data_IF_579544232525
#
_entry.id   IF_579544232525
#
_cell.length_a   1.000
_cell.length_b   1.000
_cell.length_c   1.000
_cell.angle_alpha   90.00
_cell.angle_beta   90.00
_cell.angle_gamma   90.00
#
_symmetry.space_group_name_H-M   'P 1'
#
loop_
_entity.id
_entity.type
_entity.pdbx_description
1 polymer ?
#
# COMPACT_ATOMS: atom_id res chain seq x y z
N UNK A 1 -28.42 -50.17 -38.71
CA UNK A 1 -27.15 -49.16 -39.21
C UNK A 1 -27.37 -47.82 -39.32
N UNK A 2 -28.65 -47.34 -39.34
CA UNK A 2 -28.85 -45.87 -39.69
C UNK A 2 -29.26 -44.60 -38.26
N UNK A 3 -29.33 -45.84 -37.57
CA UNK A 3 -29.50 -45.15 -35.66
C UNK A 3 -27.96 -45.30 -34.88
N UNK A 4 -27.07 -45.84 -35.45
CA UNK A 4 -26.22 -45.90 -34.88
C UNK A 4 -24.72 -44.73 -35.23
N UNK A 5 -25.17 -43.68 -36.73
CA UNK A 5 -24.60 -42.63 -37.16
C UNK A 5 -25.06 -41.49 -36.45
N UNK A 6 -26.47 -41.45 -35.99
CA UNK A 6 -26.77 -40.46 -35.11
C UNK A 6 -26.57 -39.93 -33.74
N UNK A 7 -26.30 -41.89 -33.14
CA UNK A 7 -25.79 -41.54 -31.84
C UNK A 7 -24.17 -41.01 -31.57
N UNK A 8 -23.39 -41.44 -33.01
CA UNK A 8 -21.63 -41.13 -33.34
C UNK A 8 -22.03 -39.48 -33.80
N UNK A 9 -22.99 -39.13 -34.18
CA UNK A 9 -22.66 -37.85 -34.70
C UNK A 9 -23.31 -36.73 -33.39
N UNK A 10 -24.66 -37.36 -32.08
CA UNK A 10 -24.62 -37.01 -31.17
C UNK A 10 -23.05 -36.57 -30.13
N UNK A 11 -22.39 -37.30 -30.15
CA UNK A 11 -20.97 -37.67 -29.27
C UNK A 11 -20.20 -36.77 -29.99
N UNK A 12 -20.14 -35.89 -31.18
CA UNK A 12 -19.13 -34.99 -31.92
C UNK A 12 -19.44 -33.55 -32.16
N UNK A 13 -20.77 -33.49 -31.09
CA UNK A 13 -20.95 -32.15 -30.73
C UNK A 13 -20.19 -32.05 -29.21
N UNK A 14 -18.89 -32.02 -29.49
CA UNK A 14 -18.07 -31.79 -28.32
C UNK A 14 -18.52 -30.74 -27.17
N UNK A 15 -18.17 -31.11 -26.36
CA UNK A 15 -18.61 -30.23 -25.09
C UNK A 15 -18.32 -28.58 -25.25
N UNK A 16 -19.64 -28.03 -24.77
CA UNK A 16 -19.54 -26.60 -25.08
C UNK A 16 -18.27 -25.98 -23.92
N UNK A 17 -17.92 -25.12 -24.17
CA UNK A 17 -16.98 -24.49 -23.03
C UNK A 17 -17.75 -24.63 -21.83
N UNK A 18 -17.16 -25.77 -20.79
CA UNK A 18 -18.04 -25.17 -19.66
C UNK A 18 -16.78 -24.37 -19.05
N UNK A 19 -17.46 -23.11 -19.17
CA UNK A 19 -17.27 -22.18 -18.30
C UNK A 19 -17.15 -22.31 -16.94
N UNK A 20 -15.94 -23.38 -16.87
CA UNK A 20 -15.28 -23.37 -14.87
C UNK A 20 -14.81 -21.92 -15.36
N UNK A 21 -15.41 -21.18 -14.15
CA UNK A 21 -15.48 -19.60 -13.33
C UNK A 21 -14.51 -20.18 -13.11
N UNK A 22 -12.86 -20.26 -13.96
CA UNK A 22 -11.64 -20.36 -12.72
C UNK A 22 -11.66 -18.92 -12.17
N UNK A 23 -12.02 -19.27 -11.17
CA UNK A 23 -11.69 -18.19 -9.71
C UNK A 23 -10.58 -17.70 -10.11
N UNK A 24 -9.98 -16.39 -10.19
CA UNK A 24 -8.36 -15.44 -10.54
C UNK A 24 -7.61 -15.80 -10.44
N UNK A 25 -7.86 -16.95 -8.87
CA UNK A 25 -6.52 -17.98 -8.61
C UNK A 25 -6.53 -19.31 -8.70
N UNK A 26 -7.49 -19.76 -9.85
CA UNK A 26 -7.43 -21.41 -9.50
C UNK A 26 -6.27 -21.85 -10.05
N UNK A 27 -5.14 -21.36 -10.80
CA UNK A 27 -3.95 -21.65 -11.23
C UNK A 27 -2.81 -22.24 -9.61
N UNK A 28 -2.71 -20.94 -9.01
CA UNK A 28 -2.32 -20.68 -8.00
C UNK A 28 -2.41 -21.81 -6.94
N UNK A 29 -3.68 -21.87 -6.63
CA UNK A 29 -3.89 -24.08 -5.89
C UNK A 29 -2.98 -24.79 -6.31
N UNK A 30 -2.81 -24.39 -7.87
CA UNK A 30 -1.79 -25.96 -8.47
C UNK A 30 -0.39 -25.98 -8.41
N UNK A 31 0.15 -23.97 -8.02
CA UNK A 31 1.58 -24.10 -7.34
C UNK A 31 1.92 -24.83 -6.58
N UNK A 32 2.93 -25.30 -6.71
CA UNK A 32 3.64 -25.89 -4.89
C UNK A 32 4.22 -24.59 -3.97
N UNK A 33 2.92 -23.91 -3.75
CA UNK A 33 3.70 -22.60 -2.94
C UNK A 33 3.72 -23.33 -1.49
N UNK A 34 3.83 -24.24 -0.95
CA UNK A 34 4.36 -24.50 -0.28
C UNK A 34 6.00 -24.50 0.04
N UNK A 35 6.70 -24.97 -1.51
CA UNK A 35 8.27 -24.54 -1.72
C UNK A 35 8.37 -23.31 -1.89
N UNK A 36 7.62 -22.46 -2.71
CA UNK A 36 7.91 -21.00 -2.82
C UNK A 36 7.87 -19.97 -1.52
N UNK A 37 6.85 -20.62 -0.58
CA UNK A 37 6.48 -19.78 0.96
C UNK A 37 8.09 -20.20 1.81
N UNK A 38 8.64 -21.71 1.39
CA UNK A 38 9.54 -22.23 2.32
C UNK A 38 11.07 -21.17 1.88
N UNK A 39 10.93 -21.33 0.62
CA UNK A 39 12.01 -20.71 -0.23
C UNK A 39 12.04 -19.29 -0.02
N UNK A 40 11.12 -18.20 -0.44
CA UNK A 40 10.99 -17.09 0.44
C UNK A 40 11.43 -16.83 1.68
N UNK A 41 10.64 -17.46 2.34
CA UNK A 41 11.27 -17.83 4.09
C UNK A 41 12.37 -17.88 4.52
N UNK A 42 13.28 -19.01 3.66
CA UNK A 42 14.61 -19.18 3.95
C UNK A 42 15.84 -18.58 3.36
N UNK A 43 15.19 -17.39 2.42
CA UNK A 43 15.82 -16.38 1.70
C UNK A 43 15.65 -15.12 3.14
N UNK A 44 14.97 -14.74 3.61
CA UNK A 44 14.55 -13.79 4.77
C UNK A 44 15.54 -14.12 5.68
N UNK A 45 15.14 -15.25 6.06
CA UNK A 45 16.09 -16.02 7.64
C UNK A 45 17.61 -16.16 7.15
N UNK A 46 17.77 -16.52 6.46
CA UNK A 46 19.70 -16.82 5.58
C UNK A 46 19.80 -15.25 5.95
N UNK A 47 19.45 -14.14 5.20
CA UNK A 47 19.68 -13.15 5.40
C UNK A 47 19.92 -12.79 7.07
N UNK A 48 18.85 -12.84 7.77
CA UNK A 48 19.04 -12.79 9.13
C UNK A 48 20.25 -13.08 9.53
N UNK A 49 21.05 -14.79 9.50
CA UNK A 49 21.96 -15.41 9.78
C UNK A 49 23.05 -14.41 9.21
N UNK A 50 23.14 -14.15 7.87
CA UNK A 50 24.15 -13.52 7.29
C UNK A 50 24.63 -12.16 7.85
N UNK A 51 23.48 -11.53 8.47
CA UNK A 51 23.69 -10.34 8.88
C UNK A 51 24.25 -10.37 10.60
N UNK A 52 23.48 -11.47 11.29
CA UNK A 52 24.32 -11.92 12.61
C UNK A 52 25.75 -11.92 12.65
N UNK A 53 26.47 -12.63 11.59
CA UNK A 53 28.04 -12.85 11.02
C UNK A 53 28.81 -11.38 10.20
N UNK A 54 27.76 -10.75 9.95
CA UNK A 54 28.63 -9.24 8.88
C UNK A 54 28.59 -8.28 10.32
N UNK A 55 29.78 -7.74 9.59
CA UNK A 55 30.47 -6.52 10.23
C UNK A 55 29.34 -5.52 10.04
N UNK A 56 28.26 -4.67 11.48
CA UNK A 56 27.30 -3.59 10.89
C UNK A 56 27.70 -2.86 10.10
N UNK A 57 28.90 -2.20 9.96
CA UNK A 57 29.58 -0.99 9.16
C UNK A 57 28.91 -1.51 7.68
N UNK A 58 29.19 -2.68 6.92
CA UNK A 58 28.33 -3.24 6.11
C UNK A 58 27.22 -2.62 5.29
N UNK A 59 26.45 -3.09 6.05
CA UNK A 59 24.80 -2.66 6.44
C UNK A 59 24.21 -1.22 6.33
N UNK A 60 25.28 -0.81 6.87
CA UNK A 60 25.64 0.67 7.22
C UNK A 60 25.86 1.49 6.04
N UNK A 61 26.90 1.00 5.39
CA UNK A 61 27.38 1.23 3.72
C UNK A 61 26.63 0.87 2.39
N UNK A 62 25.56 -0.08 3.04
CA UNK A 62 24.46 -0.39 1.70
C UNK A 62 23.90 0.50 1.37
N UNK A 63 23.52 1.64 2.56
CA UNK A 63 22.61 2.73 2.52
C UNK A 63 23.16 4.21 2.17
N UNK A 64 24.42 4.26 2.34
CA UNK A 64 25.32 5.45 1.88
C UNK A 64 24.53 6.21 0.81
N UNK A 65 23.78 7.32 0.93
CA UNK A 65 23.46 8.14 -0.42
C UNK A 65 24.39 8.78 -1.01
N UNK A 66 24.07 8.74 -2.77
CA UNK A 66 25.29 9.45 -3.56
C UNK A 66 24.37 10.86 -3.75
N UNK A 67 25.28 11.91 -3.21
CA UNK A 67 24.84 12.96 -3.69
C UNK A 67 25.12 13.57 -4.91
N UNK A 68 23.91 14.03 -6.21
CA UNK A 68 24.08 14.18 -7.35
C UNK A 68 24.13 15.59 -7.49
N UNK A 69 23.02 15.96 -7.75
CA UNK A 69 22.72 17.31 -8.06
C UNK A 69 22.28 18.23 -7.17
N UNK A 70 22.80 19.79 -6.86
CA UNK A 70 21.82 21.09 -5.63
C UNK A 70 20.58 20.92 -6.60
N UNK A 71 19.47 20.99 -6.00
CA UNK A 71 18.18 20.79 -5.64
C UNK A 71 17.64 22.35 -6.75
N UNK A 72 17.25 22.37 -7.84
CA UNK A 72 16.27 23.18 -8.09
C UNK A 72 15.84 23.71 -7.49
N UNK A 73 14.95 25.22 -7.03
CA UNK A 73 14.13 25.54 -6.38
C UNK A 73 13.15 26.57 -7.61
N UNK A 74 12.45 25.42 -8.11
CA UNK A 74 11.34 25.52 -9.11
C UNK A 74 10.02 26.24 -8.50
N UNK A 75 9.27 26.94 -8.57
CA UNK A 75 8.41 27.29 -7.74
C UNK A 75 6.73 26.82 -8.17
N UNK A 76 6.86 25.85 -9.10
CA UNK A 76 6.08 25.20 -10.05
C UNK A 76 4.94 24.22 -9.18
N UNK A 77 5.56 24.03 -8.23
CA UNK A 77 4.38 23.16 -7.56
C UNK A 77 3.27 23.47 -7.13
N UNK A 78 3.02 25.08 -6.71
CA UNK A 78 1.55 25.73 -6.52
C UNK A 78 0.80 25.54 -8.03
N UNK A 79 1.52 25.66 -9.19
CA UNK A 79 0.92 25.98 -10.24
C UNK A 79 0.47 24.15 -10.57
N UNK A 80 1.46 23.67 -10.27
CA UNK A 80 1.40 21.64 -10.79
C UNK A 80 -0.15 21.24 -9.58
N UNK A 81 0.30 21.94 -7.99
CA UNK A 81 -0.95 21.29 -7.26
C UNK A 81 -2.22 21.93 -7.48
N UNK A 82 -2.37 23.10 -8.48
CA UNK A 82 -3.71 24.04 -8.70
C UNK A 82 -4.28 23.02 -9.91
N UNK A 83 -3.02 22.35 -10.86
CA UNK A 83 -3.52 21.28 -11.77
C UNK A 83 -3.96 20.19 -11.14
N UNK A 84 -3.86 19.30 -10.72
CA UNK A 84 -3.94 18.58 -9.62
C UNK A 84 -5.37 18.51 -9.19
N UNK A 85 -5.52 20.24 -8.12
CA UNK A 85 -7.00 20.11 -7.52
C UNK A 85 -7.70 20.19 -9.22
N UNK A 86 -8.05 21.04 -10.17
CA UNK A 86 -8.89 21.05 -10.94
C UNK A 86 -9.08 19.39 -12.05
N UNK A 87 -8.48 18.70 -11.51
CA UNK A 87 -7.87 17.50 -11.91
C UNK A 87 -8.92 16.10 -11.31
N UNK A 88 -8.73 16.65 -10.06
CA UNK A 88 -9.59 16.11 -9.02
C UNK A 88 -11.27 16.69 -8.78
N UNK A 89 -11.55 17.91 -9.13
CA UNK A 89 -12.64 18.16 -9.31
C UNK A 89 -13.27 17.66 -10.75
N UNK A 90 -12.63 18.16 -11.52
CA UNK A 90 -13.11 17.26 -12.90
C UNK A 90 -13.81 15.93 -12.68
N UNK A 91 -12.87 14.91 -12.11
CA UNK A 91 -13.20 14.06 -11.43
C UNK A 91 -14.60 13.56 -10.84
N UNK A 92 -14.64 14.26 -9.42
CA UNK A 92 -15.41 14.37 -8.62
C UNK A 92 -17.00 14.83 -9.53
N UNK A 93 -16.86 15.50 -10.25
CA UNK A 93 -17.65 15.60 -11.31
C UNK A 93 -18.34 14.58 -12.22
N UNK A 94 -17.20 13.69 -12.30
CA UNK A 94 -17.61 12.82 -13.41
C UNK A 94 -18.10 11.54 -12.68
N UNK A 95 -17.73 11.27 -11.01
CA UNK A 95 -18.30 10.96 -10.54
C UNK A 95 -19.38 11.03 -10.20
N UNK A 96 -20.20 11.89 -9.98
CA UNK A 96 -21.56 12.61 -10.10
C UNK A 96 -22.34 12.47 -11.37
N UNK A 97 -21.82 13.31 -12.35
CA UNK A 97 -22.50 12.79 -14.02
C UNK A 97 -22.13 12.23 -15.07
N UNK A 98 -21.29 11.59 -14.65
CA UNK A 98 -21.12 10.30 -15.88
C UNK A 98 -21.88 8.94 -15.38
N UNK A 99 -21.49 7.76 -15.87
CA UNK A 99 -21.88 6.63 -16.01
C UNK A 99 -21.56 5.70 -14.81
N UNK A 100 -22.38 5.40 -13.94
CA UNK A 100 -22.53 4.18 -12.99
C UNK A 100 -21.74 2.93 -12.72
N UNK A 101 -21.27 2.53 -14.11
CA UNK A 101 -20.45 1.58 -14.28
C UNK A 101 -18.99 1.90 -13.79
N UNK A 102 -18.41 1.13 -12.48
CA UNK A 102 -17.23 1.93 -11.85
C UNK A 102 -15.82 1.94 -13.14
N UNK A 103 -15.62 0.96 -13.97
CA UNK A 103 -14.92 0.30 -14.67
C UNK A 103 -14.76 1.66 -16.93
N UNK A 104 -16.32 2.23 -16.57
CA UNK A 104 -16.03 3.06 -17.54
C UNK A 104 -15.99 3.96 -16.60
N UNK A 105 -16.25 5.05 -15.39
CA UNK A 105 -15.99 5.90 -14.81
C UNK A 105 -15.23 6.14 -14.65
N UNK A 106 -14.16 7.24 -14.70
CA UNK A 106 -12.91 7.94 -14.48
C UNK A 106 -12.30 7.80 -12.88
N UNK A 107 -13.53 8.17 -12.08
CA UNK A 107 -12.94 8.51 -10.80
C UNK A 107 -12.87 7.33 -10.11
N UNK A 108 -13.47 6.51 -9.78
CA UNK A 108 -13.23 4.98 -9.35
C UNK A 108 -11.42 4.33 -10.11
N UNK A 109 -11.56 4.37 -11.12
CA UNK A 109 -10.32 3.93 -11.86
C UNK A 109 -9.17 4.88 -11.78
N UNK A 110 -9.26 5.51 -11.62
CA UNK A 110 -7.97 6.76 -10.98
C UNK A 110 -8.15 6.88 -9.55
N UNK A 111 -8.85 6.69 -8.80
CA UNK A 111 -8.84 6.40 -7.40
C UNK A 111 -7.91 5.09 -6.76
N UNK A 112 -8.73 3.98 -7.10
CA UNK A 112 -7.93 2.61 -6.76
C UNK A 112 -7.13 2.27 -7.65
N UNK A 113 -7.41 2.39 -8.80
CA UNK A 113 -6.03 1.45 -9.85
C UNK A 113 -4.59 3.12 -10.16
N UNK A 114 -5.01 4.61 -10.64
CA UNK A 114 -3.91 5.14 -10.63
C UNK A 114 -3.51 5.44 -9.52
N UNK A 115 -4.34 6.04 -8.26
CA UNK A 115 -3.38 6.96 -7.28
C UNK A 115 -3.25 6.13 -6.34
N UNK A 116 -4.42 4.72 -6.02
CA UNK A 116 -4.04 4.14 -4.86
C UNK A 116 -2.80 2.93 -5.06
N UNK A 117 -2.84 2.68 -6.45
CA UNK A 117 -2.28 1.41 -6.53
C UNK A 117 -0.73 2.08 -7.62
N UNK A 118 -1.06 3.35 -8.15
CA UNK A 118 0.15 3.35 -9.02
C UNK A 118 0.97 4.66 -8.65
N UNK A 119 0.19 5.57 -8.03
CA UNK A 119 0.94 6.70 -6.84
C UNK A 119 1.42 6.64 -6.25
N UNK A 120 1.14 5.66 -5.05
CA UNK A 120 1.61 5.16 -3.47
C UNK A 120 2.63 4.09 -4.29
N UNK A 121 2.69 3.23 -5.05
CA UNK A 121 3.89 2.23 -5.52
C UNK A 121 4.72 3.29 -5.61
N UNK A 122 4.90 4.37 -6.60
CA UNK A 122 5.87 5.56 -7.01
C UNK A 122 5.93 6.43 -6.31
N UNK A 123 5.71 6.95 -5.17
CA UNK A 123 5.88 7.48 -3.72
C UNK A 123 6.65 6.40 -2.98
N UNK A 124 6.65 5.37 -3.14
CA UNK A 124 7.55 4.59 -2.17
C UNK A 124 8.89 3.92 -2.77
N UNK A 125 8.62 3.80 -4.03
CA UNK A 125 9.67 2.76 -5.38
C UNK A 125 10.86 4.24 -5.86
N UNK A 126 10.15 5.48 -6.27
CA UNK A 126 11.27 5.88 -6.86
C UNK A 126 11.50 7.52 -5.66
N UNK A 127 10.43 8.01 -5.02
CA UNK A 127 10.49 9.25 -4.32
C UNK A 127 9.51 10.10 -4.63
N UNK A 128 9.25 11.30 -4.12
CA UNK A 128 8.62 12.55 -3.38
C UNK A 128 7.74 13.22 -4.69
N UNK A 129 7.02 12.25 -5.52
CA UNK A 129 6.09 13.01 -6.54
C UNK A 129 5.12 13.60 -5.79
N UNK A 130 4.32 12.95 -4.73
CA UNK A 130 3.65 13.83 -3.89
C UNK A 130 3.35 15.38 -3.99
N UNK A 131 4.83 16.06 -3.71
CA UNK A 131 5.63 17.40 -3.42
C UNK A 131 4.38 18.09 -4.73
N UNK A 132 4.24 17.63 -6.07
CA UNK A 132 3.61 18.35 -7.06
C UNK A 132 2.39 17.97 -7.55
N UNK A 133 2.09 16.55 -7.36
CA UNK A 133 0.68 15.87 -7.87
C UNK A 133 -0.34 16.02 -6.40
N UNK A 134 -0.19 17.02 -5.34
CA UNK A 134 -1.12 17.34 -4.38
C UNK A 134 -2.20 17.97 -4.23
N UNK A 135 -3.43 17.93 -4.41
CA UNK A 135 -4.84 18.69 -4.71
C UNK A 135 -4.80 20.17 -3.79
N UNK A 136 -4.35 20.73 -2.90
CA UNK A 136 -4.48 20.84 -2.04
C UNK A 136 -3.14 22.68 -1.48
N UNK A 137 -1.90 22.16 -1.89
CA UNK A 137 -0.96 23.27 -1.54
C UNK A 137 -1.19 24.35 -2.41
N UNK A 138 -1.58 24.13 -4.15
CA UNK A 138 -1.73 25.50 -4.50
C UNK A 138 -2.71 26.15 -4.46
N UNK A 139 -4.03 25.62 -4.09
CA UNK A 139 -5.31 26.05 -3.83
C UNK A 139 -5.25 26.82 -3.04
N UNK A 140 -4.67 26.45 -1.46
CA UNK A 140 -4.44 27.44 -0.75
C UNK A 140 -3.44 28.60 -0.35
N UNK A 141 -2.85 28.02 -1.45
CA UNK A 141 -1.69 29.69 -1.57
C UNK A 141 -2.29 30.61 -2.23
N UNK A 142 -2.90 29.89 -3.25
CA UNK A 142 -4.09 31.13 -3.77
C UNK A 142 -4.78 31.96 -3.12
N UNK A 143 -5.71 31.18 -2.24
CA UNK A 143 -6.89 31.26 -1.26
C UNK A 143 -6.28 32.39 -0.29
N UNK A 144 -5.43 32.25 0.30
CA UNK A 144 -4.24 33.05 1.42
C UNK A 144 -4.11 33.99 0.68
N UNK A 145 -3.04 33.97 -0.41
CA UNK A 145 -2.78 35.60 -1.47
C UNK A 145 -3.79 36.54 -1.62
N UNK A 146 -5.22 35.98 -2.15
CA UNK A 146 -6.28 36.52 -2.28
C UNK A 146 -6.59 37.30 -1.11
N UNK A 147 -7.13 36.38 -0.01
CA UNK A 147 -7.73 36.85 1.07
C UNK A 147 -7.23 37.45 2.19
N UNK A 148 -5.86 37.44 2.11
CA UNK A 148 -4.78 37.86 3.05
C UNK A 148 -4.90 36.72 4.39
N UNK A 149 -6.14 35.34 4.43
CA UNK A 149 -6.54 34.62 5.65
C UNK A 149 -5.00 33.88 6.35
N UNK A 150 -4.89 34.03 7.13
CA UNK A 150 -3.81 33.13 8.05
C UNK A 150 -4.80 32.02 9.04
N UNK A 151 -4.18 30.97 9.16
CA UNK A 151 -4.46 30.39 10.12
C UNK A 151 -5.14 30.38 11.05
N UNK A 152 -6.72 30.36 11.18
CA UNK A 152 -7.56 30.92 12.22
C UNK A 152 -7.40 30.21 13.77
N UNK A 153 -7.04 28.79 13.40
CA UNK A 153 -6.38 28.61 14.77
C UNK A 153 -4.85 28.00 14.63
N UNK A 154 -4.35 27.42 16.23
CA UNK A 154 -3.35 26.77 16.13
C UNK A 154 -3.59 25.42 16.23
N UNK A 155 -2.69 24.41 15.47
CA UNK A 155 -3.27 22.74 15.58
C UNK A 155 -2.48 23.03 17.19
N UNK A 156 -3.48 21.62 17.90
CA UNK A 156 -3.26 21.22 19.20
C UNK A 156 -1.87 20.27 19.05
N UNK A 157 -1.45 20.88 20.20
CA UNK A 157 0.14 19.68 20.09
C UNK A 157 -0.60 18.28 20.72
N UNK A 158 -1.39 18.31 21.20
CA UNK A 158 -2.05 17.38 22.23
C UNK A 158 -2.55 15.95 20.92
N UNK A 159 -3.02 16.59 20.00
CA UNK A 159 -3.43 15.65 19.10
C UNK A 159 -3.28 15.22 18.19
N UNK A 160 -1.58 15.12 18.51
CA UNK A 160 -0.55 14.53 17.64
C UNK A 160 -0.47 14.11 16.07
N UNK A 161 -0.75 12.80 15.56
CA UNK A 161 -1.44 12.55 14.11
C UNK A 161 -2.49 11.93 14.66
N UNK A 162 -3.22 11.83 15.31
CA UNK A 162 -4.50 11.57 15.94
C UNK A 162 -5.03 11.55 14.70
N UNK A 163 -5.71 13.00 14.56
CA UNK A 163 -6.43 13.08 13.21
C UNK A 163 -6.38 12.20 12.17
N UNK A 164 -5.07 12.33 11.76
CA UNK A 164 -4.42 11.53 10.13
C UNK A 164 -4.35 10.12 10.64
N UNK A 165 -4.45 9.22 11.65
CA UNK A 165 -4.75 8.03 11.89
C UNK A 165 -6.25 7.00 11.85
N UNK A 166 -7.36 8.30 12.33
CA UNK A 166 -8.69 8.00 12.61
C UNK A 166 -9.01 8.24 10.85
N UNK A 167 -8.45 9.49 10.52
CA UNK A 167 -8.87 9.89 8.65
C UNK A 167 -8.55 8.21 8.30
N UNK A 168 -7.42 8.03 8.19
CA UNK A 168 -6.70 6.92 7.67
C UNK A 168 -7.73 5.40 7.99
N UNK A 169 -7.70 4.95 9.10
CA UNK A 169 -8.51 4.09 9.20
C UNK A 169 -10.30 4.34 8.45
N UNK A 170 -11.04 5.61 8.61
CA UNK A 170 -12.06 5.82 8.03
C UNK A 170 -11.56 5.34 6.44
N UNK A 171 -10.88 5.76 5.86
CA UNK A 171 -10.53 5.27 4.13
C UNK A 171 -10.56 4.00 3.79
N UNK A 172 -9.48 3.36 5.15
CA UNK A 172 -9.80 2.27 5.00
C UNK A 172 -11.00 1.38 4.99
N UNK A 173 -11.85 1.57 6.32
CA UNK A 173 -13.15 1.35 6.53
C UNK A 173 -14.06 1.55 5.12
N UNK A 174 -13.95 2.94 4.69
CA UNK A 174 -14.56 2.81 3.24
C UNK A 174 -14.25 1.69 2.22
N UNK A 175 -12.52 1.75 1.97
CA UNK A 175 -12.15 0.48 0.82
C UNK A 175 -12.52 -1.25 1.32
N UNK A 176 -12.57 -1.21 2.51
CA UNK A 176 -12.55 -2.51 2.72
C UNK A 176 -14.50 -3.30 3.33
N UNK A 177 -15.01 -2.05 3.92
CA UNK A 177 -16.44 -2.40 4.51
C UNK A 177 -16.89 -2.08 3.70
N UNK A 178 -17.33 -1.04 3.12
CA UNK A 178 -18.29 -0.31 2.27
C UNK A 178 -19.07 -1.32 1.55
N UNK A 179 -20.37 -1.38 1.22
CA UNK A 179 -20.67 -2.63 0.35
C UNK A 179 -20.52 -2.09 -1.19
N UNK A 180 -20.22 -0.99 -1.73
CA UNK A 180 -19.72 -0.59 -3.11
C UNK A 180 -18.52 0.85 -3.14
N UNK A 181 -17.36 0.66 -2.49
CA UNK A 181 -16.07 1.77 -2.60
C UNK A 181 -16.10 2.39 -4.53
N UNK A 182 -16.62 1.04 -4.94
CA UNK A 182 -16.08 1.57 -6.50
C UNK A 182 -16.99 2.02 -7.31
N UNK A 183 -18.49 2.38 -6.62
CA UNK A 183 -19.50 3.30 -7.02
C UNK A 183 -18.81 4.42 -7.45
N UNK A 184 -19.39 5.30 -8.70
CA UNK A 184 -18.97 6.14 -8.77
C UNK A 184 -19.45 7.56 -8.21
N UNK A 185 -20.92 7.65 -7.64
CA UNK A 185 -21.49 8.44 -6.82
C UNK A 185 -20.83 8.63 -5.60
N UNK A 186 -21.42 7.31 -5.09
CA UNK A 186 -20.90 6.83 -3.78
C UNK A 186 -19.49 7.37 -3.84
N UNK A 187 -18.00 7.43 -3.93
CA UNK A 187 -17.31 7.86 -4.33
C UNK A 187 -16.69 9.44 -4.74
N UNK A 188 -17.62 9.94 -5.03
CA UNK A 188 -17.59 11.52 -5.46
C UNK A 188 -17.47 12.07 -4.16
N UNK A 189 -18.63 11.63 -3.52
CA UNK A 189 -19.34 12.03 -1.98
C UNK A 189 -18.30 12.00 -1.28
N UNK A 190 -17.62 11.13 -0.89
CA UNK A 190 -16.81 10.72 -0.73
C UNK A 190 -14.82 11.36 -0.60
N UNK A 191 -14.84 11.23 -1.49
CA UNK A 191 -13.48 11.54 -2.37
C UNK A 191 -13.13 13.78 -2.02
N UNK A 192 -15.15 13.70 -2.78
CA UNK A 192 -15.18 15.16 -2.55
C UNK A 192 -15.02 15.84 -1.14
N UNK A 193 -16.14 14.99 -0.32
CA UNK A 193 -16.04 15.57 1.02
C UNK A 193 -14.77 15.69 1.85
N UNK A 194 -13.73 14.58 1.65
CA UNK A 194 -12.61 14.84 1.92
C UNK A 194 -11.68 15.62 1.77
N UNK A 195 -12.06 15.86 0.08
CA UNK A 195 -11.13 17.14 -0.92
C UNK A 195 -11.54 18.52 0.22
N UNK A 196 -12.44 18.50 0.44
CA UNK A 196 -13.51 19.77 1.28
C UNK A 196 -12.84 19.82 2.65
N UNK A 197 -12.75 18.61 3.38
CA UNK A 197 -12.40 18.57 5.03
C UNK A 197 -10.90 18.76 4.75
N UNK A 198 -10.08 18.28 3.82
CA UNK A 198 -8.64 18.75 4.00
C UNK A 198 -8.24 20.59 3.64
N UNK A 199 -8.99 20.78 2.97
CA UNK A 199 -9.20 22.36 2.74
C UNK A 199 -9.65 23.43 3.89
N UNK A 200 -10.72 22.50 4.41
CA UNK A 200 -11.66 23.62 5.58
C UNK A 200 -10.33 23.26 6.20
N UNK A 201 -9.42 21.79 6.88
CA UNK A 201 -8.08 21.64 8.25
C UNK A 201 -7.04 22.53 7.47
N UNK A 202 -6.46 22.79 6.34
CA UNK A 202 -5.48 23.66 5.80
C UNK A 202 -5.97 25.33 6.01
N UNK A 203 -7.36 25.39 6.20
CA UNK A 203 -7.45 27.15 6.51
C UNK A 203 -7.67 27.20 7.63
N UNK A 204 -8.26 26.49 8.67
CA UNK A 204 -8.25 26.62 10.24
C UNK A 204 -7.01 26.72 10.83
N UNK A 205 -5.83 25.19 10.30
CA UNK A 205 -4.31 24.87 10.98
C UNK A 205 -3.61 25.51 10.41
N UNK A 206 -3.51 25.80 9.41
CA UNK A 206 -2.50 26.25 8.27
C UNK A 206 -2.01 24.89 7.31
N UNK A 207 -0.83 24.57 7.29
CA UNK A 207 -0.05 23.77 6.88
C UNK A 207 0.56 22.71 7.60
N UNK A 208 0.39 22.94 8.97
CA UNK A 208 0.25 22.19 10.01
C UNK A 208 -0.78 20.74 9.71
N UNK A 209 -1.87 21.11 9.37
CA UNK A 209 -2.77 20.04 9.19
C UNK A 209 -2.20 18.85 8.43
N UNK A 210 -1.69 19.29 6.88
CA UNK A 210 -0.74 18.12 6.24
C UNK A 210 0.02 17.24 6.68
N UNK A 211 0.84 18.20 7.47
CA UNK A 211 1.55 16.96 8.01
C UNK A 211 1.28 16.31 9.66
N UNK A 212 -0.23 16.38 10.39
CA UNK A 212 -0.61 15.54 10.93
C UNK A 212 -2.19 14.93 11.38
N UNK A 213 -3.12 16.07 10.53
CA UNK A 213 -4.16 15.75 10.45
C UNK A 213 -4.38 15.05 8.98
N UNK A 214 -4.14 15.13 8.37
CA UNK A 214 -4.42 14.90 6.82
C UNK A 214 -3.76 13.42 6.12
N UNK A 215 -4.46 12.72 6.00
CA UNK A 215 -4.16 11.15 5.94
C UNK A 215 -3.09 10.75 4.56
N UNK A 216 -3.32 11.25 3.88
CA UNK A 216 -2.97 10.95 2.71
C UNK A 216 -1.46 11.36 2.35
N UNK A 217 -1.41 12.76 2.66
CA UNK A 217 0.16 13.18 3.25
C UNK A 217 0.84 12.46 4.02
N UNK A 218 0.33 12.13 5.05
CA UNK A 218 1.22 11.36 6.13
C UNK A 218 1.46 10.36 5.60
N UNK A 219 0.90 9.35 4.82
CA UNK A 219 1.24 8.41 4.31
C UNK A 219 2.30 8.38 3.08
N UNK A 220 1.96 9.03 2.00
CA UNK A 220 2.75 10.08 0.77
C UNK A 220 4.01 10.34 1.43
N UNK A 221 4.31 11.50 2.81
CA UNK A 221 5.54 10.97 3.52
C UNK A 221 6.17 10.74 4.07
N UNK A 222 5.62 9.09 4.06
CA UNK A 222 6.43 7.82 5.00
C UNK A 222 6.66 6.97 3.90
N UNK A 223 6.46 7.20 2.81
CA UNK A 223 6.57 6.12 1.37
C UNK A 223 7.57 6.77 0.87
N UNK A 224 7.46 8.35 0.49
CA UNK A 224 8.75 9.18 0.35
C UNK A 224 10.03 9.06 0.98
N UNK A 225 10.41 8.42 1.64
CA UNK A 225 11.36 7.93 2.52
C UNK A 225 11.75 6.47 2.12
N UNK A 226 11.37 5.81 1.54
CA UNK A 226 11.44 4.38 0.99
C UNK A 226 12.39 4.15 -0.48
N UNK A 227 11.55 5.81 -0.98
CA UNK A 227 11.93 6.03 -2.45
C UNK A 227 13.87 5.75 -2.76
N UNK A 228 14.21 5.55 -4.13
CA UNK A 228 15.64 5.64 -4.64
C UNK A 228 15.85 7.38 -4.50
N UNK A 229 15.45 8.04 -5.24
CA UNK A 229 15.61 9.33 -5.16
C UNK A 229 15.17 10.12 -3.50
N UNK A 230 16.01 10.42 -3.48
CA UNK A 230 15.77 11.38 -1.97
C UNK A 230 16.45 12.69 -1.62
N UNK A 231 16.61 13.58 -0.32
CA UNK A 231 17.53 14.73 -0.11
C UNK A 231 18.31 14.26 0.91
N UNK A 232 19.49 14.90 0.68
CA UNK A 232 20.69 15.06 1.89
C UNK A 232 21.66 16.09 1.66
N UNK A 233 21.74 16.94 2.63
CA UNK A 233 22.36 18.28 2.86
C UNK A 233 22.01 19.02 1.45
N UNK A 234 20.66 19.59 1.25
CA UNK A 234 20.26 20.42 0.30
C UNK A 234 20.68 19.97 -1.23
N UNK A 235 21.01 18.56 -2.09
CA UNK A 235 20.99 17.82 -3.00
C UNK A 235 19.90 17.14 -2.81
N UNK A 236 20.00 16.50 -4.21
CA UNK A 236 19.20 15.42 -4.58
C UNK A 236 19.91 13.89 -4.67
N UNK A 237 20.03 12.75 -3.90
CA UNK A 237 20.49 12.18 -4.03
C UNK A 237 19.70 10.72 -4.67
N UNK A 238 21.04 9.42 -4.97
CA UNK A 238 20.58 8.52 -4.96
C UNK A 238 20.61 7.66 -3.58
N UNK A 239 19.96 6.63 -3.22
CA UNK A 239 20.38 5.18 -2.60
C UNK A 239 19.57 4.10 -2.08
N UNK A 240 19.72 3.03 -2.18
CA UNK A 240 18.78 1.95 -1.93
C UNK A 240 17.72 2.25 -1.08
N UNK A 241 16.64 1.37 -1.67
CA UNK A 241 15.36 1.87 -0.89
C UNK A 241 15.24 1.85 0.91
N UNK A 242 14.34 3.32 1.10
CA UNK A 242 14.64 2.82 2.75
C UNK A 242 15.90 3.42 3.38
N UNK A 243 17.06 4.10 2.34
CA UNK A 243 17.90 4.75 3.56
C UNK A 243 17.77 6.50 4.15
N UNK A 244 17.01 6.89 3.44
CA UNK A 244 16.38 8.15 4.24
C UNK A 244 15.62 8.09 5.62
N UNK A 245 15.60 6.73 6.19
CA UNK A 245 15.13 6.26 7.37
C UNK A 245 15.87 6.43 8.52
N UNK A 246 16.96 6.13 7.79
CA UNK A 246 18.09 5.71 8.14
C UNK A 246 19.39 7.24 8.63
N UNK A 247 18.84 8.47 7.33
CA UNK A 247 19.17 9.64 7.82
C UNK A 247 18.21 10.86 8.44
N UNK A 248 17.32 10.27 8.18
CA UNK A 248 15.96 11.20 9.64
C UNK A 248 16.41 10.82 10.93
N UNK A 249 15.94 11.56 11.76
CA UNK A 249 15.56 11.58 13.42
C UNK A 249 14.52 10.66 13.67
N UNK A 250 14.51 10.06 14.94
CA UNK A 250 13.26 8.99 15.10
C UNK A 250 12.11 10.06 14.53
N UNK A 251 11.07 9.15 14.44
CA UNK A 251 9.55 9.91 14.30
C UNK A 251 9.01 10.07 15.69
N UNK A 252 7.98 10.87 15.39
CA UNK A 252 7.08 10.79 16.84
C UNK A 252 6.32 9.52 17.04
N UNK A 253 5.80 9.77 18.02
CA UNK A 253 4.86 7.89 18.81
C UNK A 253 3.85 8.07 17.66
N UNK A 254 2.97 9.27 17.62
CA UNK A 254 1.82 9.10 16.26
C UNK A 254 2.14 8.67 14.58
N UNK A 255 3.44 8.96 14.20
CA UNK A 255 3.72 8.83 13.04
C UNK A 255 4.26 7.08 12.90
N UNK A 256 4.74 7.30 14.14
CA UNK A 256 4.88 5.30 14.67
C UNK A 256 3.90 4.76 14.50
N UNK A 257 2.57 5.04 15.33
CA UNK A 257 1.58 4.11 15.21
C UNK A 257 1.05 4.22 14.26
N UNK A 258 0.85 5.56 12.95
CA UNK A 258 0.81 5.42 11.94
C UNK A 258 1.17 4.39 10.97
N UNK A 259 2.36 4.22 11.15
CA UNK A 259 3.26 3.35 10.43
C UNK A 259 2.93 1.81 10.55
N UNK A 260 3.09 1.52 11.94
CA UNK A 260 2.19 0.22 12.09
C UNK A 260 1.10 0.01 11.83
N UNK A 261 -0.33 0.99 11.71
CA UNK A 261 -1.11 0.88 11.53
C UNK A 261 -1.40 0.52 9.70
N UNK A 262 -0.43 1.29 8.97
CA UNK A 262 -0.67 1.24 7.75
C UNK A 262 -0.44 0.05 7.31
N UNK A 263 0.92 -0.63 7.63
CA UNK A 263 0.89 -2.26 7.78
C UNK A 263 -0.11 -3.20 8.20
N UNK A 264 -0.71 -2.91 9.42
CA UNK A 264 -1.67 -3.76 9.99
C UNK A 264 -3.10 -3.51 9.22
N UNK A 265 -3.39 -2.52 8.57
CA UNK A 265 -4.51 -2.60 7.58
C UNK A 265 -4.07 -2.62 6.01
N UNK A 266 -2.91 -2.84 5.52
CA UNK A 266 -2.53 -3.66 4.41
C UNK A 266 -2.98 -5.36 4.64
N UNK A 267 -2.56 -5.90 5.67
CA UNK A 267 -1.99 -6.98 6.53
C UNK A 267 -3.83 -7.42 6.42
N UNK A 268 -5.04 -6.89 6.72
CA UNK A 268 -6.29 -7.35 7.37
C UNK A 268 -7.14 -7.00 5.65
N UNK A 269 -6.29 -5.96 5.05
CA UNK A 269 -7.26 -6.37 3.63
C UNK A 269 -7.06 -7.09 2.69
N UNK A 270 -5.60 -8.13 2.75
CA UNK A 270 -5.20 -9.14 1.87
C UNK A 270 -6.00 -10.39 3.16
N UNK A 271 -5.99 -10.36 4.05
CA UNK A 271 -6.73 -11.30 5.39
C UNK A 271 -8.16 -11.21 5.30
N UNK A 272 -8.48 -10.08 4.59
CA UNK A 272 -10.73 -10.00 4.45
C UNK A 272 -10.80 -10.68 3.47
N UNK A 273 -10.27 -11.19 2.34
CA UNK A 273 -10.56 -11.59 1.38
C UNK A 273 -10.73 -13.22 1.23
N UNK A 274 -9.71 -13.23 1.89
CA UNK A 274 -9.22 -15.20 2.53
C UNK A 274 -10.54 -15.91 3.04
N UNK A 275 -10.81 -17.54 2.44
CA UNK A 275 -11.74 -18.34 2.55
C UNK A 275 -11.91 -18.50 4.28
N UNK A 276 -10.41 -18.19 5.09
CA UNK A 276 -10.21 -18.69 5.82
C UNK A 276 -11.02 -17.60 7.18
N UNK A 277 -10.69 -15.96 6.58
CA UNK A 277 -11.35 -15.25 7.17
C UNK A 277 -12.83 -15.43 7.08
N UNK A 278 -13.36 -15.71 6.13
CA UNK A 278 -14.61 -16.15 5.87
C UNK A 278 -15.74 -16.95 6.31
N UNK A 279 -14.83 -18.41 6.52
CA UNK A 279 -15.05 -18.85 7.40
C UNK A 279 -15.45 -19.13 9.16
N UNK A 280 -14.30 -18.46 9.69
CA UNK A 280 -14.35 -17.93 10.76
C UNK A 280 -15.81 -17.06 11.20
N UNK A 281 -16.14 -16.38 10.05
CA UNK A 281 -17.73 -15.48 10.17
C UNK A 281 -18.87 -16.81 9.81
N UNK A 282 -18.56 -17.97 9.71
CA UNK A 282 -19.23 -19.06 9.36
C UNK A 282 -20.06 -18.68 7.98
N UNK A 283 -19.50 -17.83 6.86
CA UNK A 283 -19.95 -17.52 5.33
C UNK A 283 -19.12 -18.85 4.97
N UNK A 284 -19.90 -19.06 3.51
CA UNK A 284 -19.39 -19.67 2.42
C UNK A 284 -18.79 -18.75 1.88
N UNK A 285 -17.57 -19.31 1.71
CA UNK A 285 -16.92 -18.15 0.38
C UNK A 285 -17.68 -18.49 -1.05
N UNK A 286 -18.11 -19.19 -1.71
CA UNK A 286 -18.73 -19.74 -2.84
C UNK A 286 -19.82 -19.37 -2.95
N UNK A 287 -20.47 -18.71 -2.11
CA UNK A 287 -21.92 -17.74 -1.60
C UNK A 287 -22.23 -17.03 -0.76
N UNK A 288 -20.73 -15.96 -1.10
CA UNK A 288 -20.34 -14.75 -0.22
C UNK A 288 -22.23 -14.22 -0.55
N UNK A 289 -22.56 -13.32 1.30
CA UNK A 289 -23.80 -12.87 0.94
C UNK A 289 -23.52 -11.46 0.74
N UNK A 290 -22.57 -10.72 0.31
CA UNK A 290 -22.59 -9.36 0.10
C UNK A 290 -21.87 -8.43 1.11
N UNK A 291 -20.82 -7.54 1.01
CA UNK A 291 -20.59 -6.91 1.85
C UNK A 291 -21.51 -6.08 2.70
N UNK A 292 -22.38 -5.93 2.34
CA UNK A 292 -23.12 -5.15 3.48
C UNK A 292 -24.21 -6.22 4.77
N UNK A 293 -23.28 -7.45 4.40
CA UNK A 293 -23.92 -8.54 5.91
C UNK A 293 -22.53 -8.48 6.80
N UNK A 294 -21.26 -8.11 5.99
CA UNK A 294 -20.42 -8.01 6.91
C UNK A 294 -19.84 -6.81 7.55
N UNK A 295 -20.30 -5.63 7.30
CA UNK A 295 -19.12 -4.34 7.51
C UNK A 295 -19.24 -4.07 8.66
N UNK A 296 -19.63 -4.72 9.97
CA UNK A 296 -19.33 -4.72 11.10
C UNK A 296 -18.25 -5.83 11.63
N UNK A 297 -18.16 -7.08 11.32
CA UNK A 297 -16.85 -7.95 11.03
C UNK A 297 -15.94 -7.21 10.50
N UNK A 298 -16.14 -6.80 9.08
CA UNK A 298 -14.71 -5.88 8.69
C UNK A 298 -13.82 -5.06 9.75
N UNK A 299 -15.19 -3.90 9.78
CA UNK A 299 -14.93 -2.76 10.98
C UNK A 299 -13.86 -3.49 11.94
N UNK A 300 -14.35 -4.29 12.55
CA UNK A 300 -14.05 -4.88 13.52
C UNK A 300 -12.81 -5.67 13.76
N UNK A 301 -13.05 -6.10 12.59
CA UNK A 301 -11.63 -6.99 12.07
C UNK A 301 -10.27 -6.27 11.92
N UNK A 302 -10.31 -5.10 11.08
CA UNK A 302 -9.41 -3.84 11.18
C UNK A 302 -8.88 -3.39 12.20
N UNK A 303 -10.04 -3.09 13.27
CA UNK A 303 -9.54 -2.68 14.44
C UNK A 303 -8.75 -3.48 15.14
N UNK A 304 -8.99 -4.60 15.43
CA UNK A 304 -8.47 -5.78 16.23
C UNK A 304 -6.93 -5.98 15.46
N UNK A 305 -6.55 -6.07 14.29
CA UNK A 305 -5.77 -6.45 13.60
C UNK A 305 -4.41 -5.37 13.83
N UNK A 306 -5.68 -4.15 13.62
CA UNK A 306 -4.22 -2.96 13.83
C UNK A 306 -3.97 -2.92 15.08
N UNK A 307 -4.60 -2.89 16.18
CA UNK A 307 -4.37 -2.93 17.27
C UNK A 307 -3.25 -4.38 18.27
N UNK A 308 -3.54 -5.63 17.40
CA UNK A 308 -2.98 -6.46 17.38
C UNK A 308 -1.50 -6.69 16.83
N UNK A 309 -1.22 -5.67 15.95
CA UNK A 309 -0.15 -5.33 15.76
C UNK A 309 1.20 -4.54 15.64
N UNK A 310 0.14 -3.43 16.65
CA UNK A 310 0.63 -2.42 17.53
C UNK A 310 1.29 -3.17 18.55
N UNK A 311 0.42 -3.95 19.68
CA UNK A 311 0.91 -4.52 20.34
C UNK A 311 2.12 -5.67 20.33
N UNK A 312 1.92 -6.85 19.20
CA UNK A 312 2.85 -8.00 18.43
C UNK A 312 4.57 -6.94 18.70
N UNK A 313 4.09 -5.62 17.71
CA UNK A 313 5.40 -5.34 17.88
C UNK A 313 5.93 -4.31 19.04
N UNK A 314 5.29 -3.79 20.17
CA UNK A 314 5.87 -3.28 20.88
C UNK A 314 6.11 -4.70 21.83
N UNK A 315 5.67 -5.40 21.84
CA UNK A 315 5.97 -6.38 22.70
C UNK A 315 7.76 -7.28 22.19
N UNK A 316 7.96 -7.26 20.76
CA UNK A 316 9.42 -8.00 20.33
C UNK A 316 9.99 -6.76 20.26
N UNK A 317 9.85 -4.99 20.29
CA UNK A 317 10.64 -4.33 20.86
C UNK A 317 10.87 -4.22 22.33
N UNK A 318 10.06 -4.25 23.38
CA UNK A 318 10.52 -4.76 24.73
C UNK A 318 11.14 -5.94 25.04
N UNK A 319 10.75 -6.71 24.66
CA UNK A 319 12.21 -7.91 24.98
C UNK A 319 13.40 -8.07 24.62
N UNK A 320 13.00 -7.24 23.02
CA UNK A 320 14.16 -7.03 22.34
C UNK A 320 15.52 -6.45 23.27
N UNK A 321 15.02 -4.98 23.81
CA UNK A 321 15.64 -4.31 25.10
C UNK A 321 15.77 -4.79 25.90
N UNK A 322 15.23 -5.66 26.90
CA UNK A 322 14.96 -6.72 27.98
C UNK A 322 16.54 -7.81 27.39
N UNK A 323 16.29 -8.33 26.49
CA UNK A 323 17.67 -9.22 26.29
C UNK A 323 18.81 -8.44 25.54
N UNK A 324 18.77 -7.12 24.83
CA UNK A 324 20.30 -6.81 24.86
C UNK A 324 20.39 -5.65 26.53
N UNK A 325 19.78 -6.24 27.30
CA UNK A 325 19.71 -4.94 28.74
C UNK A 325 20.28 -3.58 28.40
N UNK A 326 19.35 -2.89 27.72
CA UNK A 326 19.59 -1.86 27.37
C UNK A 326 18.19 -1.02 28.37
N UNK A 327 18.82 -0.01 28.45
CA UNK A 327 18.14 1.01 29.35
C UNK A 327 16.65 2.27 28.86
N UNK A 328 16.50 1.27 27.36
CA UNK A 328 15.97 2.38 26.36
C UNK A 328 14.83 2.20 26.45
N UNK A 329 13.72 3.27 26.77
CA UNK A 329 12.40 3.55 27.27
C UNK A 329 11.83 2.64 25.70
N UNK A 330 10.61 1.77 25.94
CA UNK A 330 9.62 1.09 24.85
C UNK A 330 9.30 2.68 24.24
N UNK A 331 8.97 3.37 24.67
CA UNK A 331 8.47 4.38 23.48
C UNK A 331 9.56 4.68 22.30
N UNK A 332 10.93 5.35 22.84
CA UNK A 332 12.13 5.70 22.28
C UNK A 332 12.12 4.10 21.50
N UNK A 333 11.82 3.28 21.51
CA UNK A 333 12.75 2.35 20.36
C UNK A 333 11.41 2.25 19.75
N UNK A 334 10.09 2.05 19.97
CA UNK A 334 9.35 2.26 18.98
C UNK A 334 9.49 3.42 18.07
N UNK A 335 9.84 4.28 18.54
CA UNK A 335 9.54 5.93 17.54
C UNK A 335 11.04 5.79 16.39
N UNK A 336 11.77 5.18 17.04
CA UNK A 336 13.06 4.48 16.64
C UNK A 336 13.35 3.57 15.17
N UNK A 337 12.10 2.37 15.51
CA UNK A 337 12.57 0.93 14.56
C UNK A 337 10.90 1.29 14.21
N UNK A 338 9.76 1.82 13.74
CA UNK A 338 8.59 1.92 13.33
C UNK A 338 8.88 2.41 11.91
N UNK A 339 9.83 3.04 11.64
CA UNK A 339 10.04 3.37 10.41
C UNK A 339 10.39 2.49 9.47
N UNK A 340 11.26 1.29 10.07
CA UNK A 340 11.78 -0.01 9.37
C UNK A 340 11.13 -1.45 8.63
N UNK A 341 9.79 -1.05 9.00
CA UNK A 341 8.88 -2.00 8.26
C UNK A 341 8.07 -1.51 7.67
N UNK A 342 8.22 -0.36 6.93
CA UNK A 342 7.85 0.70 5.80
C UNK A 342 8.00 -0.29 4.66
N UNK A 343 9.40 -0.62 4.23
CA UNK A 343 9.64 -1.88 2.81
C UNK A 343 8.53 -3.18 2.70
N UNK A 344 8.32 -3.57 4.46
CA UNK A 344 7.37 -4.72 4.46
C UNK A 344 6.17 -4.37 3.93
N UNK A 345 5.87 -2.99 4.25
CA UNK A 345 3.94 -2.31 3.50
C UNK A 345 4.38 -1.86 2.58
N UNK A 346 5.04 -1.33 1.98
CA UNK A 346 5.19 -1.43 0.40
C UNK A 346 5.62 -2.05 -0.43
N UNK A 347 6.35 -3.44 -0.65
CA UNK A 347 6.36 -4.40 -1.13
C UNK A 347 5.04 -5.47 -1.18
N UNK A 348 4.50 -5.67 0.34
CA UNK A 348 2.83 -6.52 0.07
C UNK A 348 1.68 -5.67 -0.55
N UNK A 349 2.13 -4.24 -0.56
CA UNK A 349 0.74 -3.14 -1.60
C UNK A 349 1.29 -3.76 -3.38
N UNK A 350 2.66 -3.65 -3.51
CA UNK A 350 2.69 -3.43 -4.86
C UNK A 350 2.23 -5.04 -5.19
N UNK A 351 2.60 -6.12 -4.13
CA UNK A 351 2.45 -7.70 -4.66
C UNK A 351 1.20 -7.69 -4.68
N UNK A 352 0.11 -7.00 -3.82
CA UNK A 352 -1.29 -7.72 -3.73
C UNK A 352 -2.13 -6.70 -4.55
N UNK A 353 -1.90 -5.66 -4.78
CA UNK A 353 -2.46 -5.38 -6.41
C UNK A 353 -1.78 -5.00 -7.51
N UNK A 354 -1.03 -5.94 -7.40
CA UNK A 354 -0.49 -6.85 -9.18
C UNK A 354 -1.33 -7.32 -9.68
N UNK A 355 -2.05 -7.52 -9.66
CA UNK A 355 -3.37 -8.70 -10.86
C UNK A 355 -4.32 -7.45 -11.15
N UNK A 356 -4.89 -6.75 -9.97
CA UNK A 356 -5.65 -5.48 -10.15
C UNK A 356 -4.71 -4.19 -11.19
N UNK A 357 -3.81 -3.93 -10.87
CA UNK A 357 -3.49 -2.88 -11.66
C UNK A 357 -3.20 -3.76 -13.15
N UNK A 358 -3.05 -5.19 -13.51
CA UNK A 358 -3.14 -5.50 -14.53
C UNK A 358 -4.12 -5.54 -15.59
N UNK A 359 -5.25 -5.91 -14.53
CA UNK A 359 -6.68 -5.75 -14.94
C UNK A 359 -7.19 -4.18 -15.23
N UNK A 360 -7.21 -3.49 -14.17
CA UNK A 360 -7.61 -2.43 -14.12
C UNK A 360 -7.12 -1.64 -14.99
N UNK A 361 -5.52 -1.02 -15.20
CA UNK A 361 -4.91 -0.31 -15.68
C UNK A 361 -5.60 -0.67 -17.52
N UNK A 362 -5.64 -1.66 -17.98
CA UNK A 362 -6.57 -1.72 -19.20
C UNK A 362 -7.33 -0.97 -18.86
N UNK A 363 -8.74 -0.79 -18.03
CA UNK A 363 -9.57 0.10 -18.38
C UNK A 363 -9.52 1.26 -18.05
N UNK A 364 -8.05 1.62 -17.22
CA UNK A 364 -7.63 3.03 -17.37
C UNK A 364 -7.31 3.55 -18.65
N UNK A 365 -6.74 2.94 -19.91
CA UNK A 365 -6.42 3.20 -20.66
C UNK A 365 -7.50 3.52 -21.89
N UNK A 366 -9.03 2.58 -21.54
CA UNK A 366 -9.91 2.68 -22.23
C UNK A 366 -10.42 4.19 -21.70
N UNK A 367 -10.47 4.81 -20.25
CA UNK A 367 -10.67 6.05 -19.60
C UNK A 367 -10.08 7.08 -19.88
N UNK A 368 -8.51 6.76 -20.36
CA UNK A 368 -7.91 7.88 -21.01
C UNK A 368 -8.51 7.85 -22.37
N UNK A 369 -8.79 7.17 -23.42
CA UNK A 369 -8.76 7.90 -24.81
C UNK A 369 -10.39 8.12 -24.83
N UNK A 370 -10.98 7.53 -23.95
CA UNK A 370 -12.41 8.29 -24.32
C UNK A 370 -13.10 8.52 -22.87
N UNK A 371 -12.41 9.97 -22.22
CA UNK A 371 -12.51 10.49 -20.66
C UNK A 371 -13.52 10.31 -20.71
N UNK A 372 -15.02 11.67 -21.54
CA UNK A 372 -16.08 12.01 -21.53
C UNK A 372 -17.30 10.92 -21.94
N UNK A 373 -16.41 9.82 -22.24
CA UNK A 373 -17.48 8.48 -22.83
C UNK A 373 -18.61 8.71 -24.41
N UNK A 374 -18.02 9.88 -24.71
CA UNK A 374 -18.55 10.35 -26.33
C UNK A 374 -18.29 10.03 -27.25
N UNK A 375 -17.37 8.83 -27.33
CA UNK A 375 -16.71 8.01 -28.75
C UNK A 375 -15.44 8.71 -29.22
N UNK A 376 -15.21 9.59 -28.03
CA UNK A 376 -13.86 9.74 -28.38
C UNK A 376 -12.46 8.66 -28.44
N UNK A 377 -11.01 8.85 -29.35
CA UNK A 377 -10.03 8.25 -29.29
C UNK A 377 -9.05 8.82 -29.32
N UNK A 378 -8.83 9.75 -28.17
CA UNK A 378 -7.56 10.64 -27.93
C UNK A 378 -5.94 9.56 -28.51
N UNK A 379 -5.96 8.45 -27.64
CA UNK A 379 -4.90 7.81 -27.65
C UNK A 379 -4.36 7.06 -29.04
N UNK A 380 -5.72 6.99 -30.32
CA UNK A 380 -5.54 6.38 -31.15
C UNK A 380 -5.35 4.46 -30.86
N UNK A 381 -6.07 4.02 -30.35
CA UNK A 381 -6.22 2.91 -29.50
C UNK A 381 -6.89 2.13 -30.72
N UNK A 382 -8.17 2.97 -31.38
CA UNK A 382 -9.08 2.09 -32.11
C UNK A 382 -9.58 1.05 -31.43
N UNK A 383 -10.40 -0.35 -31.70
CA UNK A 383 -11.12 -1.12 -31.32
C UNK A 383 -10.08 -1.83 -29.72
N UNK A 384 -10.06 -1.82 -28.69
CA UNK A 384 -9.20 -2.49 -27.06
C UNK A 384 -10.02 -2.81 -26.40
N UNK A 385 -9.85 -3.92 -26.30
CA UNK A 385 -10.87 -5.08 -25.18
C UNK A 385 -9.73 -5.60 -24.41
N UNK A 386 -10.11 -5.38 -23.00
CA UNK A 386 -9.72 -6.03 -21.95
C UNK A 386 -9.65 -7.28 -21.63
N UNK A 387 -8.50 -7.92 -21.22
CA UNK A 387 -7.88 -9.37 -21.70
C UNK A 387 -7.83 -9.67 -20.18
N UNK A 388 -7.80 -11.11 -19.65
CA UNK A 388 -7.79 -11.74 -18.15
C UNK A 388 -6.84 -13.28 -18.59
N UNK A 389 -6.63 -13.45 -20.32
CA UNK A 389 -6.22 -14.81 -20.07
C UNK A 389 -4.75 -15.12 -19.29
N UNK A 390 -4.42 -13.87 -19.32
CA UNK A 390 -2.29 -14.43 -18.47
C UNK A 390 -2.98 -14.84 -16.76
N UNK A 391 -4.43 -15.19 -16.75
CA UNK A 391 -4.42 -15.60 -15.21
C UNK A 391 -4.98 -17.30 -15.62
N UNK A 392 -4.65 -17.41 -16.63
CA UNK A 392 -5.61 -19.04 -17.28
C UNK A 392 -4.61 -19.69 -18.04
N UNK A 393 -3.37 -19.16 -17.55
CA UNK A 393 -1.66 -20.02 -18.44
C UNK A 393 -1.53 -20.21 -17.16
N UNK A 394 -0.39 -21.73 -16.69
CA UNK A 394 0.27 -21.79 -15.82
C UNK A 394 1.19 -21.17 -15.88
N UNK A 395 2.44 -20.85 -17.13
CA UNK A 395 3.52 -20.44 -17.06
C UNK A 395 3.52 -18.41 -16.62
N UNK A 396 2.20 -17.87 -17.07
CA UNK A 396 1.06 -16.38 -16.73
C UNK A 396 1.69 -16.26 -15.35
N UNK A 397 0.80 -17.57 -14.97
CA UNK A 397 0.14 -17.32 -13.16
C UNK A 397 1.32 -17.18 -12.44
N UNK A 398 2.39 -18.18 -13.04
CA UNK A 398 3.88 -18.92 -12.24
C UNK A 398 4.47 -17.20 -12.23
N UNK A 399 4.92 -16.50 -13.34
CA UNK A 399 5.67 -15.51 -13.44
C UNK A 399 4.62 -14.48 -12.68
N UNK A 400 3.25 -13.78 -12.17
CA UNK A 400 3.07 -13.15 -11.80
C UNK A 400 2.80 -13.22 -10.44
N UNK A 401 2.93 -14.85 -9.74
CA UNK A 401 2.88 -15.39 -8.22
C UNK A 401 4.66 -15.17 -7.68
N UNK A 402 5.56 -15.45 -8.91
CA UNK A 402 6.53 -14.81 -8.61
C UNK A 402 7.46 -13.38 -8.45
N UNK A 403 6.90 -12.34 -9.13
CA UNK A 403 6.70 -11.73 -9.15
C UNK A 403 6.29 -10.81 -7.18
N UNK A 404 5.04 -11.50 -7.09
CA UNK A 404 4.26 -10.86 -5.71
C UNK A 404 5.09 -11.40 -4.59
N UNK A 405 5.20 -12.78 -5.09
CA UNK A 405 6.52 -13.20 -3.86
C UNK A 405 7.78 -12.67 -3.76
N UNK A 406 8.53 -12.38 -4.50
CA UNK A 406 9.61 -11.21 -4.70
C UNK A 406 9.48 -9.48 -4.16
N UNK A 407 8.60 -9.21 -4.62
CA UNK A 407 8.35 -7.96 -4.32
C UNK A 407 8.34 -7.87 -2.58
N UNK A 408 7.28 -9.03 -2.12
CA UNK A 408 7.33 -9.42 -0.26
C UNK A 408 8.76 -9.52 0.04
N UNK A 409 9.61 -10.51 -0.10
CA UNK A 409 10.64 -11.16 -0.09
C UNK A 409 11.91 -9.98 0.26
N UNK A 410 11.58 -8.93 -0.79
CA UNK A 410 12.73 -8.03 -0.59
C UNK A 410 12.32 -6.88 -0.39
N UNK A 411 10.68 -6.50 0.45
CA UNK A 411 10.58 -5.77 1.50
C UNK A 411 10.91 -6.17 2.84
N UNK A 412 10.92 -7.48 3.10
CA UNK A 412 11.10 -8.15 4.27
C UNK A 412 12.91 -8.02 4.59
N UNK A 413 13.65 -8.43 3.67
CA UNK A 413 14.87 -8.01 3.35
C UNK A 413 15.79 -6.93 3.70
N UNK A 414 15.07 -6.13 3.12
CA UNK A 414 15.35 -3.97 2.92
C UNK A 414 14.95 -3.67 4.68
N UNK A 415 13.58 -4.34 5.17
CA UNK A 415 13.45 -4.24 6.07
C UNK A 415 14.20 -4.69 7.42
N UNK A 416 14.79 -5.82 7.00
CA UNK A 416 15.69 -6.31 8.07
C UNK A 416 16.90 -6.00 8.20
N UNK A 417 17.52 -5.64 6.89
CA UNK A 417 18.62 -4.49 6.98
C UNK A 417 18.64 -3.36 7.30
N UNK A 418 17.44 -2.51 7.13
CA UNK A 418 16.93 -0.99 7.88
C UNK A 418 17.04 -1.21 9.97
N UNK A 419 16.36 -2.16 9.97
CA UNK A 419 16.65 -2.40 11.61
C UNK A 419 17.46 -2.91 12.50
N UNK A 420 18.48 -3.66 11.43
CA UNK A 420 19.65 -4.30 11.97
C UNK A 420 20.59 -3.16 12.34
N UNK A 421 20.95 -2.00 10.57
CA UNK A 421 21.69 -0.72 10.55
C UNK A 421 21.51 0.03 11.67
N UNK A 422 20.06 0.36 12.13
CA UNK A 422 19.77 1.27 13.32
C UNK A 422 19.75 0.33 14.53
N UNK A 423 19.93 -0.70 14.32
CA UNK A 423 19.75 -1.32 15.69
C UNK A 423 21.60 -0.68 15.79
N UNK A 424 22.54 -1.48 15.29
CA UNK A 424 23.78 -1.22 15.86
C UNK A 424 24.67 -0.03 15.96
N UNK A 425 24.19 1.23 14.98
CA UNK A 425 24.49 2.46 15.49
C UNK A 425 24.17 2.91 16.62
N UNK A 426 23.47 2.24 17.51
CA UNK A 426 22.50 2.77 18.74
C UNK A 426 24.00 1.91 20.09
N UNK A 427 24.32 0.78 19.86
CA UNK A 427 24.84 -0.12 21.05
C UNK A 427 25.95 -1.33 20.62
N UNK A 428 27.11 -0.55 19.68
CA UNK A 428 27.79 -1.29 19.20
C UNK A 428 27.65 -2.95 18.81
N UNK A 429 28.72 -3.40 18.49
CA UNK A 429 28.48 -4.97 17.85
C UNK A 429 28.54 -6.01 18.81
N UNK A 430 28.38 -6.27 20.27
CA UNK A 430 28.79 -6.74 21.05
C UNK A 430 27.06 -8.17 20.89
N UNK A 431 27.74 -9.44 21.67
CA UNK A 431 26.62 -10.51 21.14
C UNK A 431 25.43 -10.11 21.82
N UNK A 432 25.40 -9.63 23.05
CA UNK A 432 23.64 -9.10 23.49
C UNK A 432 22.90 -8.25 22.78
N UNK A 433 23.47 -7.45 22.02
CA UNK A 433 23.01 -6.20 20.91
C UNK A 433 22.28 -6.80 19.48
N UNK A 434 23.16 -8.41 19.89
CA UNK A 434 22.69 -9.12 18.19
C UNK A 434 21.25 -9.54 18.79
N UNK A 435 21.54 -10.69 20.27
CA UNK A 435 20.51 -11.69 20.65
C UNK A 435 19.14 -10.75 21.20
N UNK A 436 19.21 -9.25 21.66
CA UNK A 436 18.21 -7.90 21.50
C UNK A 436 17.49 -8.31 20.28
N UNK A 437 17.50 -8.14 19.02
CA UNK A 437 17.20 -8.40 17.41
C UNK A 437 16.81 -9.98 17.57
N UNK A 438 16.77 -10.61 17.83
CA UNK A 438 15.95 -12.04 17.40
C UNK A 438 14.48 -11.51 17.91
N UNK A 439 13.72 -11.21 18.54
CA UNK A 439 12.31 -10.62 18.83
C UNK A 439 11.35 -10.45 17.64
N UNK A 440 12.30 -9.09 16.97
CA UNK A 440 11.93 -8.55 15.95
C UNK A 440 12.21 -9.65 14.68
N UNK A 441 13.08 -9.67 14.84
CA UNK A 441 13.74 -10.89 13.27
C UNK A 441 13.26 -11.98 13.48
N UNK A 442 12.74 -12.64 14.28
CA UNK A 442 11.42 -13.96 14.13
C UNK A 442 10.42 -12.85 14.35
N UNK A 443 9.98 -11.92 14.45
CA UNK A 443 8.31 -11.38 14.14
C UNK A 443 7.94 -10.99 12.42
N UNK A 444 9.79 -10.68 11.95
CA UNK A 444 9.37 -10.06 10.32
C UNK A 444 9.65 -11.63 9.86
N UNK A 445 10.42 -12.67 10.10
CA UNK A 445 10.39 -14.13 9.48
C UNK A 445 9.23 -14.80 9.75
N UNK A 446 8.56 -14.45 10.53
CA UNK A 446 6.74 -14.77 10.86
C UNK A 446 5.81 -14.17 10.25
N UNK A 447 6.08 -12.58 9.69
CA UNK A 447 5.56 -11.62 8.87
C UNK A 447 6.07 -12.06 7.54
N UNK A 448 7.10 -12.71 7.01
CA UNK A 448 7.30 -13.15 5.54
C UNK A 448 6.36 -14.38 5.42
N UNK A 449 6.16 -15.04 6.26
CA UNK A 449 5.09 -16.62 6.09
C UNK A 449 3.92 -15.77 6.15
N UNK A 450 3.25 -15.47 7.06
CA UNK A 450 1.89 -14.77 6.73
C UNK A 450 1.88 -13.77 5.48
N UNK A 451 2.66 -12.99 5.00
CA UNK A 451 2.51 -12.12 3.66
C UNK A 451 2.73 -13.26 2.75
N UNK A 452 3.17 -14.11 2.60
CA UNK A 452 3.14 -14.96 1.53
C UNK A 452 2.11 -15.90 1.20
N UNK A 453 1.60 -15.80 2.88
CA UNK A 453 0.41 -17.15 2.51
C UNK A 453 -0.68 -16.33 2.48
N UNK A 454 -0.90 -15.05 2.62
CA UNK A 454 -2.13 -13.93 1.92
C UNK A 454 -2.14 -13.88 0.54
N UNK A 455 -0.82 -14.34 -0.03
CA UNK A 455 -0.73 -14.04 -1.37
C UNK A 455 -1.31 -15.64 -1.77
N UNK A 456 -0.89 -16.90 -1.68
CA UNK A 456 -1.16 -18.41 -1.93
C UNK A 456 -2.89 -18.66 -1.30
N UNK A 457 -3.13 -17.85 -0.28
CA UNK A 457 -4.23 -18.16 0.11
C UNK A 457 -5.90 -18.16 -0.74
N UNK A 458 -6.68 -18.66 -0.88
CA UNK A 458 -7.72 -19.15 -1.96
C UNK A 458 -8.53 -17.53 -1.27
N UNK A 459 -9.11 -16.88 -2.24
CA UNK A 459 -9.67 -15.90 -1.92
C UNK A 459 -11.51 -15.74 -2.40
N UNK A 460 -12.36 -15.34 -1.81
CA UNK A 460 -13.78 -15.34 -2.09
C UNK A 460 -14.29 -13.84 -2.72
N UNK A 461 -14.61 -13.66 -3.60
CA UNK A 461 -15.27 -13.00 -4.73
C UNK A 461 -15.90 -12.22 -3.47
#
# INVERSE_FOLDING_TARGET
MRNLIVITLSLLLLPGLVLAHASEQGFVLLLPTDIYISAGVASVALTVALLAALPAWVAARLFRPLPLIPRPNIPLHHLTSCLSALFLAFLVWRGFAGPRDPLVNPLPLFVWTVWWIGLVSLQGLIGNHWRWTNPWTGPTAILARLTGSRSLLRYPSRLGHLPGIVIFLAFAGFLLADPAPADPHRLAIFAGGYWYLTLMGITLFGPRWLLRGEALTILMRIYARMGLVGRVRGRIALGLWGWQVLTAPPVSLGLALFIVTLLGTGSFDGLNETFWWMGLLGLNPLEFPGRSAVIFQTLAGLLIANAALIAVFALCLWLGERIAGTGRPLRQAFCLFAPTILPIALGYHVAHYLTAAMVDGQYVLMALTDPLGRGADLLGLGPFFVTTGFFNTPGTVKAIWLTQAGAVVIGHVIAILLAHALAVRGHGSTWRAVMGQAPLALFMIGYTVFGLWLLASPRGM
#
